data_IF_501585037476
#
_entry.id   IF_501585037476
#
_cell.length_a   1.000
_cell.length_b   1.000
_cell.length_c   1.000
_cell.angle_alpha   90.00
_cell.angle_beta   90.00
_cell.angle_gamma   90.00
#
_symmetry.space_group_name_H-M   'P 1'
#
loop_
_entity.id
_entity.type
_entity.pdbx_description
1 polymer ?
#
# COMPACT_ATOMS: atom_id res chain seq x y z
N UNK A 1 -0.63 3.59 -2.30
CA UNK A 1 0.14 3.75 -1.46
C UNK A 1 -0.47 4.86 0.42
N UNK A 2 0.55 4.23 1.07
CA UNK A 2 -0.67 5.11 2.30
C UNK A 2 0.09 4.42 3.71
N UNK A 3 0.44 5.39 4.81
CA UNK A 3 0.56 4.83 5.68
C UNK A 3 -0.02 3.85 6.86
N UNK A 4 0.14 2.86 7.69
CA UNK A 4 -0.66 1.79 7.86
C UNK A 4 -2.01 2.71 8.69
N UNK A 5 -3.39 1.92 8.62
CA UNK A 5 -4.69 2.46 9.10
C UNK A 5 -4.87 3.41 8.20
N UNK A 6 -4.22 4.32 7.08
CA UNK A 6 -4.89 5.85 6.64
C UNK A 6 -6.48 5.58 5.84
N UNK A 7 -6.74 4.31 5.66
CA UNK A 7 -8.00 3.97 4.98
C UNK A 7 -7.69 3.42 3.56
N UNK A 8 -6.56 2.69 2.76
CA UNK A 8 -6.68 2.72 1.53
C UNK A 8 -7.58 1.33 1.30
N UNK A 9 -7.72 0.62 2.00
CA UNK A 9 -8.77 -0.37 2.26
C UNK A 9 -10.00 0.42 1.42
N UNK A 10 -10.37 1.38 1.58
CA UNK A 10 -11.75 2.01 1.01
C UNK A 10 -11.86 2.52 -0.42
N UNK A 11 -10.29 2.57 -0.51
CA UNK A 11 -9.49 3.02 -2.02
C UNK A 11 -10.13 1.95 -2.75
N UNK A 12 -9.76 1.07 -1.89
CA UNK A 12 -9.13 -0.36 -2.91
C UNK A 12 -10.80 -0.51 -3.33
N UNK A 13 -11.84 -1.06 -2.19
CA UNK A 13 -13.14 -1.40 -2.79
C UNK A 13 -13.82 -0.28 -3.51
N UNK A 14 -13.74 0.97 -4.20
CA UNK A 14 -14.17 1.78 -4.89
C UNK A 14 -13.12 1.39 -6.41
N UNK A 15 -12.31 1.15 -6.27
CA UNK A 15 -11.64 0.82 -7.61
C UNK A 15 -11.89 -0.18 -7.95
N UNK A 16 -11.89 -1.63 -7.04
CA UNK A 16 -13.05 -2.73 -7.74
C UNK A 16 -14.52 -2.52 -8.07
N UNK A 17 -15.58 -1.54 -7.30
CA UNK A 17 -16.33 -1.54 -8.17
C UNK A 17 -16.76 -0.92 -9.47
N UNK A 18 -15.42 -0.42 -9.42
CA UNK A 18 -15.14 0.30 -11.23
C UNK A 18 -14.85 -0.35 -11.65
N UNK A 19 -14.34 -1.93 -11.73
CA UNK A 19 -13.86 -3.35 -11.97
C UNK A 19 -11.98 -3.03 -12.07
N UNK A 20 -11.81 -2.87 -10.90
CA UNK A 20 -10.49 -2.65 -11.51
C UNK A 20 -10.02 -4.02 -10.76
N UNK A 21 -8.59 -4.61 -11.58
CA UNK A 21 -7.81 -5.55 -10.83
C UNK A 21 -7.59 -5.39 -9.42
N UNK A 22 -6.93 -5.83 -8.50
CA UNK A 22 -5.91 -5.32 -7.27
C UNK A 22 -5.29 -6.83 -6.82
N UNK A 23 -4.11 -5.98 -7.30
CA UNK A 23 -3.10 -6.55 -6.97
C UNK A 23 -2.06 -6.51 -5.86
N UNK A 24 -2.28 -6.99 -4.61
CA UNK A 24 -1.52 -6.28 -2.96
C UNK A 24 -0.15 -7.21 -2.77
N UNK A 25 0.51 -6.45 -3.34
CA UNK A 25 2.34 -7.03 -2.82
C UNK A 25 2.52 -7.82 -1.81
N UNK A 26 1.33 -6.85 -0.55
CA UNK A 26 1.40 -8.07 0.76
C UNK A 26 1.37 -9.72 0.96
N UNK A 27 0.28 -9.60 -0.21
CA UNK A 27 -0.33 -11.01 -0.33
C UNK A 27 0.92 -11.76 -1.28
N UNK A 28 2.04 -11.33 -1.94
CA UNK A 28 3.12 -11.97 -2.40
C UNK A 28 4.21 -12.26 -1.54
N UNK A 29 4.29 -11.18 -0.49
CA UNK A 29 4.94 -11.57 0.59
C UNK A 29 4.41 -12.81 1.46
N UNK A 30 3.22 -12.47 1.59
CA UNK A 30 3.05 -13.95 2.53
C UNK A 30 2.78 -15.16 2.23
N UNK A 31 2.60 -15.32 1.33
CA UNK A 31 2.70 -16.58 -0.17
C UNK A 31 4.54 -17.04 -0.46
N UNK A 32 5.37 -15.93 0.09
CA UNK A 32 6.77 -15.83 -0.42
C UNK A 32 6.98 -16.74 1.42
N UNK A 33 6.44 -15.65 2.46
CA UNK A 33 6.44 -16.87 4.08
C UNK A 33 5.91 -17.75 3.97
N UNK A 34 4.93 -18.41 3.37
CA UNK A 34 4.46 -19.73 3.57
C UNK A 34 5.47 -20.96 2.92
N UNK A 35 5.78 -20.53 1.56
CA UNK A 35 7.27 -21.18 1.44
C UNK A 35 8.36 -21.68 1.83
N UNK A 36 8.79 -20.66 2.80
CA UNK A 36 9.95 -20.70 4.10
C UNK A 36 9.81 -21.28 5.20
N UNK A 37 8.35 -21.60 5.76
CA UNK A 37 7.40 -21.99 6.97
C UNK A 37 6.82 -21.09 7.74
N UNK A 38 6.96 -20.20 7.27
CA UNK A 38 7.22 -18.42 8.18
C UNK A 38 5.63 -18.38 9.25
N UNK A 39 5.66 -17.96 10.43
CA UNK A 39 4.41 -17.65 10.64
C UNK A 39 3.97 -16.74 10.47
N UNK A 40 2.44 -16.60 10.05
CA UNK A 40 1.94 -15.24 9.66
C UNK A 40 1.53 -14.33 10.25
N UNK A 41 2.81 -13.98 11.66
CA UNK A 41 2.56 -12.73 12.24
C UNK A 41 3.18 -11.58 11.25
N UNK A 42 2.64 -10.76 11.12
CA UNK A 42 3.25 -8.86 11.05
C UNK A 42 4.77 -8.91 10.86
N UNK A 43 5.54 -9.34 12.34
CA UNK A 43 7.17 -9.31 12.63
C UNK A 43 7.34 -10.43 11.42
N UNK A 44 6.99 -11.11 11.21
CA UNK A 44 7.72 -12.62 10.90
C UNK A 44 7.20 -12.35 9.23
N UNK A 45 6.13 -11.93 8.67
CA UNK A 45 6.39 -11.23 7.58
C UNK A 45 7.00 -10.21 7.22
N UNK A 46 7.16 -9.04 8.06
CA UNK A 46 7.88 -7.76 8.07
C UNK A 46 9.53 -7.83 7.80
N UNK A 47 9.89 -9.18 8.68
CA UNK A 47 11.01 -9.75 8.85
C UNK A 47 12.06 -9.83 7.46
N UNK A 48 10.60 -11.54 6.35
CA UNK A 48 11.13 -11.83 5.69
C UNK A 48 10.81 -10.69 4.28
N UNK A 49 10.30 -9.55 4.32
CA UNK A 49 10.22 -8.61 3.37
C UNK A 49 11.65 -7.92 3.42
N UNK A 50 12.18 -7.99 4.28
CA UNK A 50 13.37 -6.74 5.00
C UNK A 50 14.53 -7.52 4.46
N UNK A 51 14.73 -8.77 4.64
CA UNK A 51 15.79 -9.65 4.44
C UNK A 51 15.73 -9.49 2.60
N UNK A 52 14.44 -10.04 2.23
CA UNK A 52 14.53 -10.16 0.52
C UNK A 52 15.35 -9.01 -0.15
N UNK A 53 14.36 -7.76 0.73
CA UNK A 53 15.67 -6.40 0.25
C UNK A 53 16.70 -6.37 -0.19
N UNK A 54 17.18 -6.54 0.94
CA UNK A 54 18.37 -6.62 1.56
C UNK A 54 19.44 -7.49 0.49
N UNK A 55 18.94 -8.67 0.13
CA UNK A 55 19.55 -9.76 -0.71
C UNK A 55 19.54 -8.96 -2.10
N UNK A 56 18.47 -8.76 -2.29
CA UNK A 56 17.92 -9.13 -3.97
C UNK A 56 17.91 -7.09 -4.70
N UNK A 57 17.58 -6.30 -3.47
CA UNK A 57 17.49 -4.97 -3.45
C UNK A 57 15.97 -4.37 -3.49
N UNK A 58 16.20 -3.23 -3.14
CA UNK A 58 14.74 -2.84 -2.55
C UNK A 58 13.04 -2.54 -3.31
N UNK A 59 13.66 -2.67 -4.33
CA UNK A 59 12.47 -3.05 -5.62
C UNK A 59 12.18 -4.30 -5.57
N UNK A 60 12.79 -5.40 -5.27
CA UNK A 60 12.38 -7.16 -5.06
C UNK A 60 10.87 -7.30 -5.71
N UNK A 61 10.19 -6.50 -4.46
CA UNK A 61 8.79 -7.18 -4.15
C UNK A 61 7.67 -6.06 -5.72
N UNK A 62 8.12 -5.17 -5.87
CA UNK A 62 8.14 -4.79 -7.12
C UNK A 62 7.91 -5.68 -8.26
N UNK A 63 9.51 -5.51 -8.59
CA UNK A 63 9.87 -6.86 -9.45
C UNK A 63 9.05 -7.88 -9.50
N UNK A 64 8.97 -8.78 -8.51
CA UNK A 64 7.65 -10.00 -8.56
C UNK A 64 6.14 -9.72 -8.28
N UNK A 65 6.23 -8.43 -8.56
CA UNK A 65 4.30 -7.80 -8.52
C UNK A 65 4.05 -7.67 -10.11
N UNK A 66 4.84 -7.42 -10.87
CA UNK A 66 5.22 -6.78 -12.07
C UNK A 66 4.24 -8.25 -13.39
N UNK A 67 4.44 -9.29 -12.83
CA UNK A 67 4.21 -10.16 -13.63
C UNK A 67 2.67 -10.16 -13.59
N UNK A 68 2.39 -9.43 -12.18
CA UNK A 68 0.46 -10.16 -11.54
C UNK A 68 -0.07 -8.74 -12.30
N UNK A 69 0.45 -8.14 -13.17
CA UNK A 69 -0.17 -6.58 -13.74
C UNK A 69 -0.82 -6.71 -14.74
N UNK A 70 -1.90 -6.59 -15.17
CA UNK A 70 -2.06 -6.69 -16.94
C UNK A 70 -3.48 -6.55 -16.80
N UNK A 71 -4.40 -5.95 -17.95
CA UNK A 71 -5.60 -5.58 -17.89
C UNK A 71 -5.75 -4.18 -18.15
N UNK A 72 -6.98 -3.28 -18.12
CA UNK A 72 -7.20 -2.29 -18.71
C UNK A 72 -7.20 -1.38 -17.01
N UNK A 73 -7.59 -2.05 -16.29
CA UNK A 73 -7.23 -1.01 -14.76
C UNK A 73 -6.65 -1.86 -13.62
N UNK A 74 -5.39 -1.62 -13.07
CA UNK A 74 -4.98 -2.30 -12.05
C UNK A 74 -4.55 -1.54 -11.07
N UNK A 75 -4.67 -2.02 -9.77
CA UNK A 75 -4.15 -1.18 -8.54
C UNK A 75 -3.65 -2.02 -7.73
N UNK A 76 -2.40 -1.63 -7.95
CA UNK A 76 -0.96 -2.07 -7.04
C UNK A 76 -1.36 -1.74 -5.41
N UNK A 77 -1.21 -2.23 -4.85
CA UNK A 77 -1.50 -2.01 -2.93
C UNK A 77 -0.16 -2.39 -2.38
N UNK A 78 0.25 -1.91 -1.09
CA UNK A 78 1.44 -2.14 -0.62
C UNK A 78 2.61 -1.55 -0.93
N UNK A 79 2.99 -0.18 -2.13
CA UNK A 79 4.09 0.73 -2.39
C UNK A 79 4.84 0.56 -1.14
N UNK A 80 6.16 0.75 -0.88
CA UNK A 80 7.00 1.35 0.01
C UNK A 80 7.93 2.05 0.37
N UNK A 81 8.60 1.87 -0.95
CA UNK A 81 9.88 3.16 -1.23
C UNK A 81 9.98 2.91 -2.49
N UNK A 82 10.75 4.29 -2.89
CA UNK A 82 10.96 4.89 -4.35
C UNK A 82 11.42 3.80 -4.91
N UNK A 83 12.45 3.08 -5.23
CA UNK A 83 12.74 2.24 -6.08
C UNK A 83 11.97 1.28 -6.31
N UNK A 84 10.76 0.49 -5.42
CA UNK A 84 9.47 -0.30 -6.08
C UNK A 84 8.90 0.98 -7.34
N UNK A 85 8.55 2.12 -6.96
CA UNK A 85 7.91 3.16 -7.83
C UNK A 85 8.89 3.14 -9.26
N UNK A 86 10.04 3.08 -9.06
CA UNK A 86 11.21 3.16 -10.09
C UNK A 86 11.01 1.99 -11.03
N UNK A 87 11.08 0.75 -10.71
CA UNK A 87 10.38 -0.21 -11.03
C UNK A 87 9.40 -0.28 -11.89
N UNK A 88 8.17 0.11 -11.04
CA UNK A 88 7.11 0.01 -11.77
C UNK A 88 7.10 1.23 -12.99
N UNK A 89 7.83 2.50 -13.16
CA UNK A 89 8.01 3.45 -13.43
C UNK A 89 8.62 2.82 -14.74
N UNK A 90 9.53 2.02 -14.72
CA UNK A 90 10.18 1.32 -15.76
C UNK A 90 9.47 0.49 -16.42
N UNK A 91 8.39 -0.64 -16.06
CA UNK A 91 7.88 -1.48 -16.26
C UNK A 91 6.30 -1.06 -17.25
N UNK A 92 6.03 -0.11 -16.92
CA UNK A 92 4.71 0.59 -17.03
C UNK A 92 4.30 2.00 -18.18
N UNK A 93 5.54 2.65 -17.41
CA UNK A 93 5.93 4.00 -18.06
C UNK A 93 5.08 5.59 -17.83
N UNK A 94 4.19 5.87 -18.66
CA UNK A 94 2.93 6.57 -18.27
C UNK A 94 1.69 6.43 -17.97
N UNK A 95 1.42 4.99 -17.62
CA UNK A 95 0.33 4.42 -17.51
C UNK A 95 0.06 4.06 -16.14
N UNK A 96 1.55 4.20 -15.60
CA UNK A 96 1.60 4.65 -13.65
C UNK A 96 1.20 5.91 -12.98
N UNK A 97 0.12 5.85 -12.18
CA UNK A 97 -0.29 7.09 -10.98
C UNK A 97 0.31 6.26 -9.88
N UNK A 98 0.64 6.82 -9.64
CA UNK A 98 0.68 7.03 -7.77
C UNK A 98 0.21 7.94 -6.79
N UNK A 99 -1.22 7.06 -6.29
CA UNK A 99 -1.61 8.08 -5.49
C UNK A 99 -1.53 7.39 -3.99
N UNK A 100 -1.85 8.91 -3.09
CA UNK A 100 -1.20 8.53 -1.54
C UNK A 100 -2.45 8.92 -1.02
N UNK A 101 -2.57 7.66 0.08
CA UNK A 101 -3.97 8.06 1.28
C UNK A 101 -3.07 8.24 2.60
N UNK A 102 -3.50 9.68 2.90
CA UNK A 102 -3.03 10.04 3.96
C UNK A 102 -3.91 10.40 5.39
N UNK A 103 -3.53 10.24 6.71
CA UNK A 103 -4.04 10.24 7.86
C UNK A 103 -3.25 10.34 8.86
N UNK A 104 -3.13 11.28 9.87
CA UNK A 104 -2.67 11.75 10.79
C UNK A 104 -2.43 10.07 11.65
N UNK A 105 -1.08 10.05 12.08
CA UNK A 105 -0.93 9.31 13.18
C UNK A 105 -1.98 8.84 14.39
N UNK A 106 -2.55 9.89 14.76
CA UNK A 106 -3.66 10.21 16.07
C UNK A 106 -4.59 9.10 15.49
N UNK A 107 -5.06 9.81 13.93
CA UNK A 107 -6.67 9.02 13.29
C UNK A 107 -6.24 8.01 13.09
N UNK A 108 -5.21 7.43 12.59
CA UNK A 108 -4.57 6.05 12.39
C UNK A 108 -4.57 4.91 13.41
N UNK A 109 -3.73 5.40 14.60
CA UNK A 109 -3.80 4.91 15.61
C UNK A 109 -5.51 4.15 16.01
N UNK A 110 -6.27 5.36 16.05
CA UNK A 110 -7.53 4.99 16.82
C UNK A 110 -7.91 4.32 16.10
N UNK A 111 -8.08 4.26 14.26
CA UNK A 111 -8.61 3.55 13.80
C UNK A 111 -8.69 1.92 13.92
N UNK A 112 -7.18 1.52 14.11
CA UNK A 112 -6.54 0.31 14.15
C UNK A 112 -7.20 -0.16 15.57
N UNK A 113 -7.32 0.64 16.13
CA UNK A 113 -7.86 -0.04 17.89
C UNK A 113 -9.12 -0.26 17.79
N UNK A 114 -9.96 0.51 17.05
CA UNK A 114 -11.17 -0.07 16.91
C UNK A 114 -11.66 -1.10 15.77
N UNK A 115 -10.70 -1.88 15.38
CA UNK A 115 -11.28 -2.61 14.07
C UNK A 115 -11.07 -3.93 14.94
N UNK A 116 -10.72 -4.62 15.93
CA UNK A 116 -10.55 -5.81 16.50
C UNK A 116 -9.89 -7.16 15.85
N UNK A 117 -9.16 -6.68 14.88
CA UNK A 117 -8.03 -8.32 13.82
C UNK A 117 -7.07 -8.12 14.97
N UNK A 118 -6.71 -9.59 14.35
CA UNK A 118 -5.65 -10.60 15.36
C UNK A 118 -4.45 -9.63 14.53
N UNK A 119 -4.44 -9.09 13.66
CA UNK A 119 -3.15 -9.04 12.76
C UNK A 119 -2.54 -7.46 13.40
N UNK A 120 -3.32 -6.31 14.21
CA UNK A 120 -3.37 -5.17 14.49
C UNK A 120 -2.68 -5.02 15.83
N UNK A 121 -1.52 -3.56 15.54
CA UNK A 121 -0.61 -3.06 16.96
C UNK A 121 -1.88 -2.97 18.12
N UNK A 122 -1.58 -4.28 19.04
CA UNK A 122 -2.06 -3.85 20.40
C UNK A 122 -1.69 -2.93 21.33
N UNK A 123 -0.19 -2.11 21.05
CA UNK A 123 -0.27 -1.46 21.86
C UNK A 123 0.64 -0.09 21.19
N UNK A 124 0.60 0.85 21.54
CA UNK A 124 1.22 2.17 20.91
C UNK A 124 2.63 1.89 20.34
N UNK A 125 3.39 1.21 20.98
CA UNK A 125 5.10 0.91 20.57
C UNK A 125 4.61 -0.12 19.52
N UNK A 126 3.38 -0.99 19.48
CA UNK A 126 4.14 -2.00 18.54
C UNK A 126 3.38 -1.27 16.67
N UNK A 127 2.45 -0.28 16.62
CA UNK A 127 1.95 0.60 16.18
C UNK A 127 3.35 1.78 15.65
N UNK A 128 4.17 2.53 16.27
CA UNK A 128 5.15 3.06 16.15
C UNK A 128 6.11 2.50 15.49
N UNK A 129 6.58 1.10 15.96
CA UNK A 129 7.05 0.50 15.58
C UNK A 129 7.38 -0.12 13.94
N UNK A 130 5.79 -0.36 14.14
CA UNK A 130 5.17 -0.57 12.47
C UNK A 130 5.47 0.53 11.42
N UNK A 131 5.01 1.79 11.95
CA UNK A 131 5.73 3.08 11.52
C UNK A 131 6.88 3.67 11.35
N UNK A 132 7.65 3.19 11.99
CA UNK A 132 8.98 3.36 11.76
C UNK A 132 9.83 2.66 11.02
N UNK A 133 9.53 1.01 10.40
CA UNK A 133 9.98 0.17 9.66
C UNK A 133 9.38 0.55 7.92
N UNK A 134 8.37 1.23 8.04
CA UNK A 134 7.40 1.63 7.18
C UNK A 134 8.28 2.60 6.22
N UNK A 135 8.47 4.12 7.14
CA UNK A 135 9.33 5.04 7.00
C UNK A 135 11.09 5.05 6.31
N UNK A 136 11.45 3.95 7.41
CA UNK A 136 13.04 3.35 6.66
C UNK A 136 12.69 2.66 5.81
N UNK A 137 11.63 2.19 4.99
CA UNK A 137 11.91 1.72 3.49
C UNK A 137 11.58 2.52 2.63
N UNK A 138 11.22 4.25 2.91
CA UNK A 138 10.86 5.07 2.12
C UNK A 138 9.48 5.34 1.85
N UNK A 139 8.80 4.85 2.60
CA UNK A 139 7.21 5.46 2.15
C UNK A 139 6.76 6.71 2.01
N UNK A 140 7.76 7.63 3.00
CA UNK A 140 7.24 8.95 3.28
C UNK A 140 7.92 9.68 1.81
N UNK A 141 9.10 9.09 1.46
CA UNK A 141 9.45 9.77 -0.06
C UNK A 141 8.30 9.38 -0.94
N UNK A 142 7.54 8.10 -1.28
CA UNK A 142 6.42 8.16 -2.12
C UNK A 142 5.25 9.02 -1.49
N UNK A 143 5.20 8.95 -0.67
CA UNK A 143 3.69 9.88 0.18
C UNK A 143 4.37 11.02 -0.65
N UNK A 144 5.22 11.90 -0.70
CA UNK A 144 5.86 13.01 -0.30
C UNK A 144 5.73 13.59 -2.06
N UNK A 145 6.14 12.36 -3.33
CA UNK A 145 5.94 12.26 -4.54
C UNK A 145 5.43 11.67 -5.67
N UNK A 146 4.17 11.75 -4.61
CA UNK A 146 2.67 10.89 -5.06
C UNK A 146 2.15 12.02 -6.28
N UNK A 147 1.92 11.42 -7.13
CA UNK A 147 0.80 12.29 -8.18
C UNK A 147 -0.20 13.03 -7.85
N UNK A 148 -1.26 11.85 -7.12
CA UNK A 148 -2.79 12.39 -6.11
C UNK A 148 -2.16 11.89 -4.53
N UNK A 149 -3.04 13.08 -3.80
CA UNK A 149 -3.10 12.84 -2.50
C UNK A 149 -4.70 12.79 -2.03
N UNK A 150 -4.95 11.66 -1.43
CA UNK A 150 -6.39 11.59 -0.43
C UNK A 150 -6.40 12.11 0.73
N UNK A 151 -6.43 13.20 1.48
CA UNK A 151 -6.56 13.62 2.87
C UNK A 151 -7.49 12.76 3.79
N UNK A 152 -8.00 11.91 4.05
CA UNK A 152 -8.77 11.13 4.91
C UNK A 152 -8.54 11.33 6.21
N UNK A 153 -9.07 12.65 6.97
CA UNK A 153 -9.59 12.61 7.78
C UNK A 153 -10.87 13.17 8.84
N UNK A 154 -11.44 13.09 7.44
CA UNK A 154 -13.20 12.92 7.50
C UNK A 154 -13.95 12.03 7.57
N UNK A 155 -15.43 12.22 7.02
CA UNK A 155 -15.85 10.78 7.21
C UNK A 155 -16.17 10.13 6.01
N UNK A 156 -16.26 8.76 6.37
CA UNK A 156 -16.15 7.91 5.27
C UNK A 156 -16.96 8.36 3.52
N UNK A 157 -18.16 8.96 3.70
CA UNK A 157 -18.49 9.16 2.92
C UNK A 157 -17.76 10.56 2.05
N UNK A 158 -16.45 11.08 2.43
CA UNK A 158 -16.52 12.51 1.79
C UNK A 158 -15.01 11.52 1.07
N UNK A 159 -14.28 10.34 1.83
CA UNK A 159 -13.46 9.35 1.18
C UNK A 159 -13.76 8.96 0.04
N UNK A 160 -14.93 8.13 -0.07
CA UNK A 160 -15.50 7.74 -1.51
C UNK A 160 -15.70 8.95 -2.25
N UNK A 161 -16.18 9.62 -1.61
CA UNK A 161 -16.32 11.02 -3.08
C UNK A 161 -14.97 11.45 -3.66
N UNK A 162 -13.97 11.45 -3.03
CA UNK A 162 -12.69 12.13 -3.46
C UNK A 162 -12.24 10.77 -4.07
N UNK A 163 -12.25 9.54 -3.87
CA UNK A 163 -12.01 8.16 -4.61
C UNK A 163 -12.73 8.07 -5.55
N UNK A 164 -14.18 8.59 -5.87
CA UNK A 164 -14.79 8.58 -7.08
C UNK A 164 -14.38 9.83 -8.14
N UNK A 165 -13.68 10.68 -7.57
CA UNK A 165 -13.72 12.08 -8.71
C UNK A 165 -12.11 12.30 -8.90
N UNK A 166 -11.14 10.90 -8.56
CA UNK A 166 -10.07 10.31 -9.15
C UNK A 166 -10.09 9.52 -10.07
N UNK A 167 -11.06 8.84 -9.77
CA UNK A 167 -11.35 7.83 -10.63
C UNK A 167 -11.96 8.15 -11.64
N UNK A 168 -12.77 9.10 -11.91
CA UNK A 168 -13.41 9.82 -13.02
C UNK A 168 -12.62 10.49 -13.71
N UNK A 169 -11.37 11.24 -13.15
CA UNK A 169 -10.40 12.11 -14.10
C UNK A 169 -9.53 11.03 -14.73
N UNK A 170 -9.35 9.67 -13.86
CA UNK A 170 -8.46 8.46 -14.67
C UNK A 170 -9.31 8.00 -15.59
N UNK A 171 -10.40 7.70 -15.17
CA UNK A 171 -11.06 7.25 -16.98
C UNK A 171 -11.20 8.06 -18.09
N UNK A 172 -11.67 9.59 -17.93
CA UNK A 172 -11.75 10.99 -18.89
C UNK A 172 -10.36 10.80 -19.51
N UNK A 173 -9.56 10.84 -18.89
CA UNK A 173 -7.94 11.17 -19.44
C UNK A 173 -7.15 9.96 -20.29
N UNK A 174 -8.45 8.86 -20.27
CA UNK A 174 -7.81 7.51 -21.56
C UNK A 174 -8.84 7.99 -22.67
#
# INVERSE_FOLDING_TARGET
TGMPGSGKEELLKCCQARGAKVVRMGDIVRDKAKEFGLDPSDASIGSLANEERKRYGMDIWAKRTIPYVGGDLVVIDGTRGPDEIRAFKHAFGNDLMVVAVHSSSRTRFGRLRTRGRADLPATRSEFDARERRELDWGLGEVIATADHMIVNESTLSDLKREVDRLLDSVFRGR
#
